data_IF_044247847874
#
_entry.id   IF_044247847874
#
_cell.length_a   1.000
_cell.length_b   1.000
_cell.length_c   1.000
_cell.angle_alpha   90.00
_cell.angle_beta   90.00
_cell.angle_gamma   90.00
#
_symmetry.space_group_name_H-M   'P 1'
#
loop_
_entity.id
_entity.type
_entity.pdbx_description
1 polymer ?
#
# COMPACT_ATOMS: atom_id res chain seq x y z
N UNK A 1 -8.62 -13.98 10.79
CA UNK A 1 -8.33 -12.87 9.29
C UNK A 1 -9.76 -13.11 8.80
N UNK A 2 -10.84 -12.75 8.09
CA UNK A 2 -11.63 -13.26 7.61
C UNK A 2 -11.39 -12.79 6.07
N UNK A 3 -11.97 -14.17 5.48
CA UNK A 3 -11.28 -14.24 4.13
C UNK A 3 -12.37 -12.97 3.37
N UNK A 4 -11.48 -12.18 2.71
CA UNK A 4 -12.00 -11.21 2.17
C UNK A 4 -13.01 -11.41 1.11
N UNK A 5 -13.90 -11.31 0.72
CA UNK A 5 -14.77 -11.29 -0.21
C UNK A 5 -13.92 -10.91 -1.96
N UNK A 6 -14.59 -11.73 -2.55
CA UNK A 6 -14.06 -11.71 -4.42
C UNK A 6 -13.71 -10.21 -4.68
N UNK A 7 -15.00 -9.48 -4.42
CA UNK A 7 -15.46 -7.69 -4.55
C UNK A 7 -13.73 -7.18 -4.24
N UNK A 8 -14.32 -7.31 -2.60
CA UNK A 8 -12.96 -6.53 -1.98
C UNK A 8 -12.05 -6.73 -2.19
N UNK A 9 -11.53 -7.89 -2.26
CA UNK A 9 -9.84 -8.26 -3.31
C UNK A 9 -10.00 -7.30 -4.90
N UNK A 10 -11.09 -7.22 -5.65
CA UNK A 10 -10.92 -6.24 -6.45
C UNK A 10 -10.81 -4.98 -6.43
N UNK A 11 -11.21 -4.25 -5.92
CA UNK A 11 -11.43 -3.18 -4.97
C UNK A 11 -9.97 -2.50 -4.85
N UNK A 12 -9.44 -3.87 -3.91
CA UNK A 12 -7.96 -3.28 -3.44
C UNK A 12 -6.76 -3.72 -4.65
N UNK A 13 -7.27 -4.53 -5.30
CA UNK A 13 -6.02 -4.57 -6.31
C UNK A 13 -6.12 -3.18 -7.51
N UNK A 14 -7.63 -2.78 -7.48
CA UNK A 14 -7.27 -1.87 -8.39
C UNK A 14 -6.84 -0.28 -7.41
N UNK A 15 -7.23 -0.18 -6.42
CA UNK A 15 -6.40 0.76 -5.76
C UNK A 15 -4.79 0.60 -5.58
N UNK A 16 -4.09 -0.26 -5.23
CA UNK A 16 -2.69 -0.42 -5.63
C UNK A 16 -1.91 -0.18 -7.25
N UNK A 17 -3.30 -0.94 -7.91
CA UNK A 17 -2.67 -0.27 -9.79
C UNK A 17 -3.00 0.77 -10.15
N UNK A 18 -3.53 1.70 -9.24
CA UNK A 18 -4.14 3.09 -9.48
C UNK A 18 -3.06 4.07 -9.33
N UNK A 19 -3.07 3.57 -7.86
CA UNK A 19 -1.84 4.28 -7.29
C UNK A 19 -0.08 4.15 -8.03
N UNK A 20 0.00 2.81 -8.37
CA UNK A 20 1.36 2.67 -8.97
C UNK A 20 1.28 3.48 -10.52
N UNK A 21 0.24 3.47 -11.07
CA UNK A 21 0.12 3.90 -12.63
C UNK A 21 0.12 5.75 -12.64
N UNK A 22 -0.68 6.39 -11.44
CA UNK A 22 -0.40 7.51 -11.48
C UNK A 22 -0.19 8.70 -9.85
N UNK A 23 0.72 7.43 -9.51
CA UNK A 23 1.47 7.94 -8.20
C UNK A 23 0.60 9.15 -7.35
N UNK A 24 -0.53 8.96 -7.31
CA UNK A 24 -1.28 9.19 -6.19
C UNK A 24 -2.77 8.17 -6.12
N UNK A 25 -3.44 8.54 -4.92
CA UNK A 25 -4.82 7.62 -4.36
C UNK A 25 -5.68 7.97 -4.88
N UNK A 26 -6.94 6.91 -5.43
CA UNK A 26 -8.20 7.51 -6.31
C UNK A 26 -8.65 8.06 -4.78
N UNK A 27 -9.23 8.64 -5.34
CA UNK A 27 -10.65 9.39 -4.29
C UNK A 27 -12.01 8.16 -4.54
N UNK A 28 -12.91 8.16 -3.83
CA UNK A 28 -14.35 7.50 -4.01
C UNK A 28 -14.99 7.78 -5.31
N UNK A 29 -14.87 8.88 -5.88
CA UNK A 29 -15.86 9.28 -7.00
C UNK A 29 -14.85 8.73 -8.33
N UNK A 30 -13.33 8.57 -8.06
CA UNK A 30 -12.97 7.67 -9.09
C UNK A 30 -13.25 6.48 -8.63
N UNK A 31 -13.46 5.52 -7.57
CA UNK A 31 -13.59 4.54 -7.40
C UNK A 31 -15.48 4.01 -7.69
N UNK A 32 -16.21 5.01 -7.53
CA UNK A 32 -17.50 4.67 -7.75
C UNK A 32 -17.56 4.78 -9.33
N UNK A 33 -17.07 5.41 -10.05
CA UNK A 33 -16.57 5.29 -11.76
C UNK A 33 -16.21 4.41 -12.34
N UNK A 34 -15.00 3.95 -11.39
CA UNK A 34 -14.26 2.56 -12.64
C UNK A 34 -14.94 1.29 -11.67
N UNK A 35 -16.04 1.67 -10.60
CA UNK A 35 -16.39 -0.28 -11.09
C UNK A 35 -18.22 0.11 -11.13
N UNK A 36 -18.61 1.40 -11.75
CA UNK A 36 -20.05 1.43 -12.10
C UNK A 36 -20.85 1.54 -11.03
N UNK A 37 -20.21 1.76 -9.75
CA UNK A 37 -21.54 1.84 -8.69
C UNK A 37 -22.74 2.98 -8.79
N UNK A 38 -23.84 3.04 -8.67
CA UNK A 38 -25.13 3.89 -8.13
C UNK A 38 -24.51 5.26 -7.25
N UNK A 39 -24.19 4.83 -6.24
CA UNK A 39 -23.57 5.63 -5.33
C UNK A 39 -22.29 5.20 -4.62
N UNK A 40 -21.63 6.60 -4.00
CA UNK A 40 -20.33 6.84 -3.14
C UNK A 40 -20.31 5.82 -2.07
N UNK A 41 -21.62 5.75 -1.55
CA UNK A 41 -21.82 5.30 -0.53
C UNK A 41 -21.83 3.51 -0.37
N UNK A 42 -21.96 3.31 -1.53
CA UNK A 42 -21.62 1.70 -1.54
C UNK A 42 -20.12 1.54 -1.54
N UNK A 43 -19.25 2.46 -1.82
CA UNK A 43 -17.65 1.79 -2.44
C UNK A 43 -17.22 2.40 -0.92
N UNK A 44 -17.99 3.75 -0.43
CA UNK A 44 -17.47 3.74 1.22
C UNK A 44 -17.55 2.81 2.11
N UNK A 45 -18.46 2.05 1.55
CA UNK A 45 -18.74 0.83 2.96
C UNK A 45 -17.61 -0.16 2.71
N UNK A 46 -17.24 -0.48 1.35
CA UNK A 46 -16.55 -1.33 0.93
C UNK A 46 -15.12 -1.05 1.61
N UNK A 47 -14.38 0.53 1.54
CA UNK A 47 -13.44 1.08 1.95
C UNK A 47 -13.56 0.69 3.11
N UNK A 48 -14.65 1.26 4.05
CA UNK A 48 -13.98 1.20 5.68
C UNK A 48 -14.10 -0.26 6.28
N UNK A 49 -14.58 -1.16 5.49
CA UNK A 49 -14.36 -2.58 5.87
C UNK A 49 -12.81 -3.04 6.08
N UNK A 50 -12.35 -2.64 4.38
CA UNK A 50 -10.96 -2.57 4.08
C UNK A 50 -10.12 -2.13 4.91
N UNK A 51 -10.50 -1.11 5.48
CA UNK A 51 -9.78 -0.55 6.51
C UNK A 51 -9.78 -0.93 7.76
N UNK A 52 -10.83 -1.71 8.52
CA UNK A 52 -11.09 -2.40 9.59
C UNK A 52 -10.56 -3.69 9.44
N UNK A 53 -10.41 -3.98 8.62
CA UNK A 53 -9.82 -5.67 8.20
C UNK A 53 -8.18 -5.22 8.13
N UNK A 54 -7.41 -3.79 8.04
CA UNK A 54 -6.68 -3.68 8.49
C UNK A 54 -5.67 -4.02 6.55
N UNK A 55 -6.42 -3.26 5.80
CA UNK A 55 -5.75 -3.87 4.09
C UNK A 55 -5.67 -2.61 4.02
N UNK A 56 -6.66 -1.34 4.25
CA UNK A 56 -6.36 0.20 3.71
C UNK A 56 -5.79 0.72 5.48
N UNK A 57 -5.49 2.32 5.26
CA UNK A 57 -5.37 3.41 5.81
C UNK A 57 -5.93 4.84 5.23
N UNK A 58 -6.97 5.21 6.31
CA UNK A 58 -7.50 6.59 6.01
C UNK A 58 -7.07 7.52 6.10
N UNK A 59 -6.58 8.71 5.59
CA UNK A 59 -6.13 9.84 6.30
C UNK A 59 -7.32 10.23 6.64
N UNK A 60 -6.98 11.71 7.68
CA UNK A 60 -8.40 12.47 7.86
C UNK A 60 -8.46 13.51 6.86
N UNK A 61 -7.62 13.32 5.68
CA UNK A 61 -7.40 14.38 4.56
C UNK A 61 -8.56 13.48 3.41
N UNK A 62 -8.87 12.33 3.51
CA UNK A 62 -9.38 11.67 2.70
C UNK A 62 -8.74 10.61 1.79
N UNK A 63 -7.52 10.80 2.10
CA UNK A 63 -6.44 9.56 1.25
C UNK A 63 -6.70 8.85 1.97
N UNK A 64 -6.72 7.70 0.77
CA UNK A 64 -6.44 6.47 0.88
C UNK A 64 -4.88 5.77 0.72
N UNK A 65 -4.11 5.14 1.88
CA UNK A 65 -3.43 4.76 1.93
C UNK A 65 -3.35 3.13 1.38
N UNK A 66 -3.00 2.13 1.05
CA UNK A 66 -2.83 0.83 1.43
C UNK A 66 -1.71 0.45 2.27
N UNK A 67 -1.84 0.08 3.23
CA UNK A 67 -0.88 -0.74 4.11
C UNK A 67 -0.72 -2.16 3.51
N UNK A 68 0.79 -2.00 3.08
CA UNK A 68 0.92 -3.50 2.82
C UNK A 68 1.21 -4.24 4.40
N UNK A 69 0.25 -4.74 4.50
CA UNK A 69 0.47 -6.06 5.47
C UNK A 69 2.13 -6.84 4.99
N UNK A 70 2.52 -6.37 5.64
CA UNK A 70 3.92 -7.09 5.57
C UNK A 70 3.72 -7.80 6.28
N UNK A 71 3.44 -9.67 5.69
CA UNK A 71 3.50 -10.89 6.65
C UNK A 71 4.96 -10.57 7.41
N UNK A 72 5.30 -10.75 8.93
CA UNK A 72 6.45 -10.42 9.43
C UNK A 72 7.62 -11.31 8.86
N UNK A 73 7.53 -12.10 7.72
CA UNK A 73 8.54 -12.74 6.96
C UNK A 73 9.56 -11.77 5.90
N UNK A 74 9.13 -10.78 5.78
CA UNK A 74 10.47 -9.84 4.78
C UNK A 74 10.79 -8.50 5.75
N UNK A 75 10.71 -8.99 7.08
CA UNK A 75 12.29 -8.02 7.51
C UNK A 75 13.85 -8.70 6.44
N UNK A 76 13.95 -7.31 6.01
CA UNK A 76 15.28 -7.27 5.34
C UNK A 76 16.38 -7.90 5.76
N UNK A 77 16.39 -9.55 5.55
CA UNK A 77 17.75 -10.15 6.35
C UNK A 77 18.83 -8.98 6.28
N UNK A 78 19.79 -9.19 7.88
CA UNK A 78 20.67 -7.71 8.47
C UNK A 78 21.58 -8.31 7.58
N UNK A 79 21.68 -7.77 6.15
CA UNK A 79 22.74 -7.60 5.86
C UNK A 79 24.49 -7.01 6.19
N UNK A 80 25.10 -7.77 6.51
CA UNK A 80 26.23 -7.37 7.24
C UNK A 80 27.01 -6.71 6.09
N UNK A 81 27.05 -4.68 6.38
CA UNK A 81 27.78 -4.04 5.73
C UNK A 81 29.40 -3.75 6.51
N UNK A 82 30.18 -4.86 5.94
CA UNK A 82 31.92 -4.32 6.31
C UNK A 82 32.62 -2.17 5.93
N UNK A 83 32.35 -2.43 7.86
CA UNK A 83 32.99 -1.31 7.96
C UNK A 83 34.40 -1.17 7.73
N UNK A 84 35.16 -1.23 6.72
CA UNK A 84 36.47 -0.27 6.91
C UNK A 84 36.86 1.14 7.34
N UNK A 85 37.62 0.88 8.48
CA UNK A 85 38.08 2.15 8.89
C UNK A 85 39.12 3.16 8.31
N UNK A 86 39.60 4.06 9.00
CA UNK A 86 40.45 4.60 8.18
C UNK A 86 41.48 3.90 7.58
N UNK A 87 41.92 4.10 6.28
CA UNK A 87 42.81 3.68 5.52
C UNK A 87 43.68 4.85 5.22
N UNK A 88 44.86 4.30 5.27
CA UNK A 88 46.18 4.65 4.71
C UNK A 88 46.41 5.11 3.47
N UNK A 89 46.26 6.18 2.92
CA UNK A 89 47.19 5.74 1.37
C UNK A 89 48.07 5.34 1.39
N UNK A 90 48.63 4.43 0.13
CA UNK A 90 49.47 3.69 -0.02
C UNK A 90 50.88 4.51 -0.17
N UNK A 91 51.94 3.91 -0.39
CA UNK A 91 53.36 4.94 -0.67
C UNK A 91 53.29 4.70 -2.46
N UNK A 92 53.45 5.50 -2.62
CA UNK A 92 54.19 5.38 -4.56
C UNK A 92 55.15 4.91 -4.58
N UNK A 93 55.93 3.86 -5.11
CA UNK A 93 56.97 3.56 -5.39
C UNK A 93 57.84 4.50 -6.36
#
# INVERSE_FOLDING_TARGET
MSPLTPHQRTVLTYIGEFQHKRGYSPSLSDLALAFGVRSKNAIAKVVNVLVREGHLDKDPKGRIKIIEMTEPEDFPQPMTLPLFGPISAGFAA
#
